data_IF_289633215313
#
_entry.id   IF_289633215313
#
_cell.length_a   1.000
_cell.length_b   1.000
_cell.length_c   1.000
_cell.angle_alpha   90.00
_cell.angle_beta   90.00
_cell.angle_gamma   90.00
#
_symmetry.space_group_name_H-M   'P 1'
#
loop_
_entity.id
_entity.type
_entity.pdbx_description
1 polymer ?
#
# COMPACT_ATOMS: atom_id res chain seq x y z
N UNK A 1 34.09 -1.43 13.01
CA UNK A 1 33.28 -2.07 12.83
C UNK A 1 31.60 -1.05 12.53
N UNK A 2 31.26 -1.42 11.55
CA UNK A 2 29.70 -1.04 11.07
C UNK A 2 28.88 -0.64 12.25
N UNK A 3 27.84 -0.03 12.58
CA UNK A 3 26.86 0.47 13.76
C UNK A 3 25.37 0.00 13.05
N UNK A 4 24.82 -1.17 13.95
CA UNK A 4 23.52 -1.85 13.24
C UNK A 4 22.54 -1.33 14.02
N UNK A 5 21.53 -1.19 13.34
CA UNK A 5 20.33 -0.42 13.08
C UNK A 5 19.48 -1.69 13.04
N UNK A 6 18.14 -1.74 14.03
CA UNK A 6 17.13 -2.56 14.15
C UNK A 6 15.71 -1.74 13.25
N UNK A 7 15.42 -2.62 12.04
CA UNK A 7 14.33 -2.11 11.18
C UNK A 7 12.88 -2.06 11.73
N UNK A 8 12.06 -0.67 12.44
CA UNK A 8 10.76 -0.90 12.71
C UNK A 8 9.70 0.05 12.12
N UNK A 9 8.55 -0.50 11.90
CA UNK A 9 7.18 0.49 11.53
C UNK A 9 7.28 0.13 9.95
N UNK A 10 7.88 -1.50 9.25
CA UNK A 10 7.58 -1.66 7.71
C UNK A 10 6.65 -3.19 7.95
N UNK A 11 5.80 -2.57 7.08
CA UNK A 11 4.05 -2.81 6.99
C UNK A 11 4.02 -4.46 5.80
N UNK A 12 3.49 -5.14 6.08
CA UNK A 12 2.96 -6.46 5.17
C UNK A 12 2.23 -5.27 3.51
N UNK A 13 2.83 -5.69 3.00
CA UNK A 13 2.75 -5.26 1.80
C UNK A 13 2.39 -7.07 0.61
N UNK A 14 1.78 -6.59 -0.63
CA UNK A 14 1.49 -7.39 -1.62
C UNK A 14 3.48 -8.03 -2.09
N UNK A 15 4.51 -6.79 -2.10
CA UNK A 15 5.63 -7.25 -1.74
C UNK A 15 6.57 -7.52 -0.80
N UNK A 16 6.11 -6.99 0.07
CA UNK A 16 6.49 -7.53 1.12
C UNK A 16 5.81 -8.41 2.48
N UNK A 17 5.08 -9.64 2.07
CA UNK A 17 4.88 -10.35 2.23
C UNK A 17 4.92 -11.09 3.96
N UNK A 18 6.47 -10.94 4.31
CA UNK A 18 6.72 -11.23 5.31
C UNK A 18 6.84 -10.18 6.43
N UNK A 19 6.49 -8.40 6.25
CA UNK A 19 6.32 -7.71 7.24
C UNK A 19 4.86 -7.94 8.09
N UNK A 20 4.71 -7.69 9.16
CA UNK A 20 3.66 -7.81 9.95
C UNK A 20 2.47 -6.91 9.71
N UNK A 21 1.06 -6.93 9.82
CA UNK A 21 0.14 -6.43 9.64
C UNK A 21 0.04 -4.99 10.69
N UNK A 22 -0.11 -3.97 10.12
CA UNK A 22 -0.12 -2.78 11.44
C UNK A 22 -1.03 -2.89 12.48
N UNK A 23 -2.65 -3.40 11.92
CA UNK A 23 -3.37 -4.04 12.29
C UNK A 23 -3.34 -4.86 13.72
N UNK A 24 -2.30 -5.42 13.76
CA UNK A 24 -1.65 -6.19 14.82
C UNK A 24 -1.42 -5.45 15.97
N UNK A 25 -0.86 -3.84 15.96
CA UNK A 25 -0.19 -3.13 16.95
C UNK A 25 -1.55 -2.20 17.19
N UNK A 26 -2.21 -2.06 17.15
CA UNK A 26 -3.58 -1.36 17.20
C UNK A 26 -3.69 -1.79 18.92
N UNK A 27 -3.78 -0.54 19.65
CA UNK A 27 -4.21 -0.43 20.95
C UNK A 27 -4.47 0.72 21.38
N UNK A 28 -5.99 0.78 21.16
CA UNK A 28 -6.93 1.77 21.96
C UNK A 28 -6.75 2.18 22.99
N UNK A 29 -6.35 1.43 24.55
CA UNK A 29 -5.67 1.40 25.49
C UNK A 29 -4.26 1.83 25.62
N UNK A 30 -3.77 1.72 24.92
CA UNK A 30 -2.84 2.40 25.00
C UNK A 30 -2.32 3.93 25.54
N UNK A 31 -1.76 4.02 27.08
CA UNK A 31 -1.62 5.07 27.47
C UNK A 31 -0.89 6.23 26.73
N UNK A 32 -2.17 6.99 26.75
CA UNK A 32 -1.98 8.89 26.09
C UNK A 32 -0.82 9.25 26.29
N UNK A 33 0.23 9.19 27.38
CA UNK A 33 1.03 10.00 28.19
C UNK A 33 2.56 9.67 27.36
N UNK A 34 2.71 7.92 27.37
CA UNK A 34 3.77 7.36 27.00
C UNK A 34 3.65 7.17 25.23
N UNK A 35 2.28 7.35 24.87
CA UNK A 35 2.41 7.24 23.40
C UNK A 35 2.62 8.37 22.76
N UNK A 36 2.52 10.07 23.18
CA UNK A 36 3.13 11.19 23.21
C UNK A 36 4.75 11.34 23.38
N UNK A 37 4.98 10.45 24.16
CA UNK A 37 6.72 10.40 24.44
C UNK A 37 7.43 10.18 23.25
N UNK A 38 6.85 8.67 22.79
CA UNK A 38 7.22 8.14 21.82
C UNK A 38 6.85 8.88 20.45
N UNK A 39 5.82 9.37 20.17
CA UNK A 39 5.70 10.36 19.14
C UNK A 39 6.62 11.20 18.79
N UNK A 40 7.18 11.84 19.79
CA UNK A 40 8.24 13.24 20.38
C UNK A 40 9.02 12.51 20.07
N UNK A 41 9.69 11.22 20.44
CA UNK A 41 11.04 11.00 19.85
C UNK A 41 11.36 10.42 18.29
N UNK A 42 10.16 9.78 17.58
CA UNK A 42 10.23 9.36 16.87
C UNK A 42 10.16 10.80 15.25
N UNK A 43 9.45 12.11 15.96
CA UNK A 43 9.62 13.20 15.27
C UNK A 43 10.85 14.12 15.47
N UNK A 44 12.08 13.36 16.32
CA UNK A 44 13.40 14.03 16.75
C UNK A 44 13.98 13.13 15.80
N UNK A 45 13.68 12.21 15.46
CA UNK A 45 14.55 11.25 14.81
C UNK A 45 15.67 12.15 13.39
N UNK A 46 16.75 11.76 13.27
CA UNK A 46 17.68 12.16 12.33
C UNK A 46 17.31 11.80 11.00
N UNK A 47 17.34 11.60 9.78
CA UNK A 47 17.02 11.66 8.48
C UNK A 47 18.15 10.15 8.04
N UNK A 48 17.63 9.52 7.86
CA UNK A 48 19.12 8.39 7.11
C UNK A 48 19.50 9.35 5.45
N UNK A 49 20.93 8.84 5.30
CA UNK A 49 21.11 9.62 3.73
C UNK A 49 20.80 9.63 2.83
N UNK A 50 19.61 8.89 2.62
CA UNK A 50 19.13 8.01 1.39
C UNK A 50 17.63 8.61 1.54
N UNK A 51 17.01 8.43 0.49
CA UNK A 51 15.62 8.40 0.02
C UNK A 51 15.25 7.49 -0.89
N UNK A 52 13.99 6.86 -0.77
CA UNK A 52 13.32 5.83 -1.87
C UNK A 52 12.78 6.80 -3.23
N UNK A 53 12.70 6.31 -4.17
CA UNK A 53 12.18 6.58 -5.52
C UNK A 53 10.58 5.94 -5.05
N UNK A 54 9.84 6.41 -4.44
CA UNK A 54 8.35 6.19 -4.08
C UNK A 54 7.58 6.39 -3.15
N UNK A 55 6.36 6.44 -2.51
CA UNK A 55 6.16 6.73 -1.51
C UNK A 55 5.29 5.73 -1.19
N UNK A 56 5.28 5.63 0.63
CA UNK A 56 4.54 4.97 1.33
C UNK A 56 2.81 5.33 1.25
N UNK A 57 2.03 4.92 1.45
CA UNK A 57 0.23 4.77 1.60
C UNK A 57 0.16 3.85 3.04
N UNK A 58 -0.86 4.70 3.76
CA UNK A 58 -1.65 4.33 4.78
C UNK A 58 -2.09 2.98 4.77
N UNK A 59 -1.94 2.10 4.82
CA UNK A 59 -2.36 0.40 5.54
C UNK A 59 -4.15 0.53 5.60
N UNK A 60 -4.55 1.55 6.49
CA UNK A 60 -5.80 1.21 6.99
C UNK A 60 -6.41 2.48 5.94
N UNK A 61 -6.16 2.79 4.74
CA UNK A 61 -6.50 3.62 3.46
C UNK A 61 -7.21 4.95 3.94
N UNK A 62 -6.65 5.82 4.71
CA UNK A 62 -6.62 6.94 5.45
C UNK A 62 -7.26 7.95 4.05
N UNK A 63 -6.66 7.76 3.49
CA UNK A 63 -6.69 9.08 2.62
C UNK A 63 -6.65 8.88 0.92
N UNK A 64 -7.18 7.36 0.59
CA UNK A 64 -7.08 7.10 -0.86
C UNK A 64 -5.40 7.27 -1.31
N UNK A 65 -5.36 7.01 -2.95
CA UNK A 65 -4.39 7.22 -3.58
C UNK A 65 -3.85 8.85 -3.78
N UNK A 66 -4.22 9.81 -3.15
CA UNK A 66 -3.99 10.71 -4.12
C UNK A 66 -3.54 11.52 -2.61
N UNK A 67 -3.51 11.70 -1.82
CA UNK A 67 -3.75 12.32 -0.17
C UNK A 67 -2.71 11.72 0.53
N UNK A 68 -2.99 10.30 0.38
CA UNK A 68 -2.39 9.92 2.04
C UNK A 68 -0.78 9.10 1.69
N UNK A 69 0.00 10.40 1.23
CA UNK A 69 1.36 9.67 1.13
C UNK A 69 1.78 10.07 2.38
N UNK A 70 2.34 8.48 2.80
CA UNK A 70 3.41 8.80 4.51
C UNK A 70 4.79 8.78 3.98
N UNK A 71 5.16 9.58 2.96
CA UNK A 71 6.75 9.92 2.61
C UNK A 71 7.25 9.19 1.88
N UNK A 72 8.55 8.77 2.32
CA UNK A 72 9.83 8.37 1.24
C UNK A 72 11.33 8.26 2.04
N UNK A 73 11.16 9.04 3.12
CA UNK A 73 12.28 8.95 4.12
C UNK A 73 12.39 8.07 5.17
N UNK A 74 13.26 7.47 5.54
CA UNK A 74 13.61 7.08 6.75
C UNK A 74 14.24 7.96 7.92
N UNK A 75 13.85 7.72 8.91
CA UNK A 75 14.78 7.86 10.22
C UNK A 75 15.59 7.75 11.62
N UNK A 76 16.32 7.67 11.78
CA UNK A 76 16.71 7.07 12.74
C UNK A 76 16.96 7.61 14.18
N UNK A 77 17.57 7.18 15.47
CA UNK A 77 18.23 7.23 16.68
C UNK A 77 19.16 6.80 16.89
N UNK A 78 19.84 6.13 16.24
CA UNK A 78 21.31 5.58 15.85
C UNK A 78 20.78 4.24 16.76
N UNK A 79 19.71 3.47 17.01
CA UNK A 79 19.36 2.10 17.45
C UNK A 79 18.30 1.51 17.06
N UNK A 80 16.97 2.22 16.18
CA UNK A 80 16.37 1.97 15.47
C UNK A 80 15.85 2.78 13.84
N UNK A 81 15.77 2.16 13.03
CA UNK A 81 15.15 2.81 11.75
C UNK A 81 14.11 2.74 11.16
N UNK A 82 13.26 3.24 10.93
CA UNK A 82 12.18 3.82 10.98
C UNK A 82 10.86 4.37 9.74
N UNK A 83 10.68 4.04 8.94
CA UNK A 83 9.84 5.12 8.13
C UNK A 83 9.36 6.60 7.97
N UNK A 84 9.40 7.30 7.44
CA UNK A 84 8.84 8.63 7.73
C UNK A 84 7.20 8.65 8.31
N UNK A 85 6.14 7.37 7.50
CA UNK A 85 5.21 7.16 7.67
C UNK A 85 4.79 6.60 9.00
N UNK A 86 5.70 5.90 10.24
CA UNK A 86 5.55 5.63 11.66
C UNK A 86 4.87 6.50 12.44
N UNK A 87 5.13 7.73 11.99
CA UNK A 87 4.47 8.56 13.06
C UNK A 87 2.76 8.68 12.72
N UNK A 88 2.31 8.74 11.65
CA UNK A 88 1.39 8.54 10.97
C UNK A 88 0.04 7.50 12.02
N UNK A 89 0.52 6.06 11.96
CA UNK A 89 0.48 5.36 12.47
C UNK A 89 0.05 5.39 13.92
N UNK A 90 0.73 5.80 14.62
CA UNK A 90 0.81 6.15 16.22
C UNK A 90 -0.10 7.04 16.46
N UNK A 91 -0.26 8.08 15.43
CA UNK A 91 -1.22 9.42 15.63
C UNK A 91 -2.85 8.96 15.18
N UNK A 92 -2.74 8.37 14.06
CA UNK A 92 -4.00 7.89 13.91
C UNK A 92 -5.08 7.07 13.94
N UNK A 93 -3.79 5.57 14.48
CA UNK A 93 -4.49 4.47 14.38
C UNK A 93 -4.11 3.55 15.81
N UNK A 94 -3.81 4.51 16.45
CA UNK A 94 -3.53 4.11 17.68
C UNK A 94 -2.87 2.92 17.99
N UNK A 95 -1.40 2.91 17.18
CA UNK A 95 -0.74 2.01 16.58
C UNK A 95 0.74 1.97 17.86
N UNK A 96 0.68 0.47 18.76
CA UNK A 96 1.62 0.60 19.85
C UNK A 96 2.84 0.06 19.47
N UNK A 97 3.82 0.28 19.15
CA UNK A 97 5.30 -0.46 19.44
C UNK A 97 5.55 -1.61 20.24
N UNK A 98 6.48 -2.35 19.78
CA UNK A 98 6.63 -3.22 20.95
C UNK A 98 7.21 -2.76 22.03
N UNK A 99 7.09 -3.51 23.68
CA UNK A 99 7.76 -2.38 24.42
C UNK A 99 8.76 -2.35 24.45
N UNK A 100 10.02 -3.08 23.94
CA UNK A 100 11.41 -2.70 24.56
C UNK A 100 11.98 -1.76 23.35
N UNK A 101 10.62 -1.24 22.23
CA UNK A 101 11.22 -0.02 21.83
C UNK A 101 10.39 0.82 22.27
N UNK A 102 9.45 0.65 23.17
CA UNK A 102 8.55 2.11 23.18
C UNK A 102 9.31 2.68 25.09
N UNK A 103 9.98 1.58 25.56
CA UNK A 103 10.90 1.55 26.61
C UNK A 103 12.10 2.37 26.57
N UNK A 104 12.50 1.86 25.44
CA UNK A 104 14.27 2.87 24.81
C UNK A 104 13.45 3.72 24.39
N UNK A 105 12.58 4.41 23.34
CA UNK A 105 12.12 5.96 23.50
C UNK A 105 11.67 6.47 25.02
N UNK A 106 11.04 6.23 25.88
CA UNK A 106 10.88 6.79 26.87
C UNK A 106 11.82 6.88 27.90
N UNK A 107 12.78 5.92 27.80
CA UNK A 107 13.80 6.45 28.53
C UNK A 107 14.93 7.51 28.75
N UNK A 108 14.67 8.38 27.48
CA UNK A 108 15.01 10.08 27.18
C UNK A 108 16.49 9.85 27.25
N UNK A 109 17.23 9.18 26.25
CA UNK A 109 18.29 8.62 25.52
C UNK A 109 18.35 10.17 24.89
N UNK A 110 19.18 10.75 24.24
CA UNK A 110 19.52 11.67 23.40
C UNK A 110 20.11 11.33 22.40
N UNK A 111 19.74 11.57 20.99
CA UNK A 111 19.64 11.50 20.09
C UNK A 111 20.78 12.25 19.09
N UNK A 112 21.62 11.28 19.43
CA UNK A 112 22.99 12.37 19.05
C UNK A 112 23.81 11.74 17.67
N UNK A 113 23.10 10.69 17.14
CA UNK A 113 23.59 9.43 16.60
C UNK A 113 23.66 10.55 14.51
N UNK A 114 24.59 10.25 13.91
CA UNK A 114 24.70 11.46 12.78
C UNK A 114 24.85 10.21 11.96
N UNK A 115 23.88 9.01 10.74
CA UNK A 115 24.22 8.67 9.99
C UNK A 115 25.18 8.97 8.82
N UNK A 116 26.21 8.29 8.46
CA UNK A 116 26.90 8.47 7.27
C UNK A 116 26.47 7.62 6.43
N UNK A 117 26.71 7.72 5.25
CA UNK A 117 26.86 6.56 4.28
C UNK A 117 27.85 5.58 4.52
N UNK A 118 27.30 4.23 4.47
CA UNK A 118 28.22 3.11 4.63
C UNK A 118 28.56 2.70 5.82
N UNK A 119 28.20 3.30 6.98
CA UNK A 119 28.38 3.34 8.26
C UNK A 119 27.75 2.42 9.19
N UNK A 120 26.61 2.02 8.12
CA UNK A 120 25.54 1.31 9.12
C UNK A 120 25.18 -0.24 8.55
N UNK A 121 24.58 -0.79 9.22
CA UNK A 121 24.30 -2.30 8.69
C UNK A 121 22.42 -2.11 8.93
N UNK A 122 21.47 -2.32 8.48
CA UNK A 122 20.17 -2.36 9.00
C UNK A 122 19.87 -4.32 9.62
N UNK A 123 19.32 -4.75 10.06
CA UNK A 123 18.90 -5.69 10.78
C UNK A 123 16.88 -5.28 10.11
N UNK A 124 17.48 -6.43 9.26
CA UNK A 124 15.76 -6.78 8.66
C UNK A 124 14.71 -7.72 9.56
N UNK A 125 15.58 -8.14 10.30
CA UNK A 125 15.08 -9.13 10.50
C UNK A 125 14.19 -9.67 11.90
N UNK A 126 14.85 -8.65 12.80
CA UNK A 126 13.82 -8.72 14.54
C UNK A 126 12.44 -8.15 13.77
N UNK A 127 12.34 -7.10 12.92
CA UNK A 127 10.79 -6.62 12.36
C UNK A 127 10.18 -7.80 12.02
N UNK A 128 10.21 -8.49 11.25
CA UNK A 128 9.66 -9.75 10.82
C UNK A 128 9.10 -10.84 11.71
N UNK A 129 9.48 -10.81 13.02
CA UNK A 129 9.36 -12.11 14.21
C UNK A 129 8.44 -11.08 15.07
N UNK A 130 7.85 -9.86 14.78
CA UNK A 130 7.22 -9.54 15.50
C UNK A 130 5.75 -9.38 15.46
N UNK A 131 5.00 -9.80 16.79
CA UNK A 131 3.60 -10.10 16.76
C UNK A 131 3.11 -8.81 17.61
N UNK A 132 2.02 -8.38 17.07
CA UNK A 132 1.60 -7.15 18.19
C UNK A 132 0.19 -8.29 19.11
N UNK A 133 -0.62 -7.07 19.27
CA UNK A 133 -1.14 -7.75 20.52
C UNK A 133 -2.93 -8.64 19.73
N UNK A 134 -3.04 -8.01 18.33
CA UNK A 134 -4.08 -8.62 17.56
C UNK A 134 -3.89 -9.02 16.45
N UNK A 135 -3.14 -10.27 16.55
CA UNK A 135 -3.10 -10.92 15.78
C UNK A 135 -3.76 -11.57 14.41
N UNK A 136 -5.33 -11.90 15.17
CA UNK A 136 -6.29 -11.97 13.71
C UNK A 136 -6.82 -10.56 13.02
N UNK A 137 -6.66 -9.16 13.69
CA UNK A 137 -7.27 -8.30 12.73
C UNK A 137 -5.80 -8.17 11.32
N UNK A 138 -6.52 -7.29 10.39
CA UNK A 138 -5.61 -7.41 9.25
C UNK A 138 -5.95 -6.12 8.80
N UNK A 139 -5.44 -5.31 8.15
CA UNK A 139 -5.20 -3.81 7.40
C UNK A 139 -5.38 -4.46 6.15
N UNK A 140 -4.54 -5.86 5.55
CA UNK A 140 -4.40 -6.13 4.58
C UNK A 140 -5.94 -6.85 4.12
N UNK A 141 -6.27 -5.89 3.65
CA UNK A 141 -7.80 -6.35 2.68
C UNK A 141 -8.10 -7.54 1.76
N UNK A 142 -6.70 -8.39 1.80
CA UNK A 142 -6.15 -8.59 0.28
C UNK A 142 -5.63 -7.53 -0.73
N UNK A 143 -5.38 -7.73 -1.49
CA UNK A 143 -5.08 -6.46 -2.96
C UNK A 143 -6.11 -6.39 -3.59
N UNK A 144 -6.14 -4.69 -4.10
CA UNK A 144 -7.20 -5.12 -5.21
C UNK A 144 -6.38 -5.40 -6.62
N UNK A 145 -6.26 -7.34 -6.12
CA UNK A 145 -5.64 -7.87 -7.00
C UNK A 145 -6.95 -8.46 -7.57
N UNK A 146 -6.72 -8.95 -9.24
CA UNK A 146 -8.09 -9.52 -9.93
C UNK A 146 -8.91 -8.95 -10.90
N UNK A 147 -10.07 -9.07 -11.51
CA UNK A 147 -9.80 -8.11 -12.35
C UNK A 147 -11.47 -6.84 -12.71
N UNK A 148 -11.12 -6.32 -13.01
CA UNK A 148 -11.82 -4.97 -13.06
C UNK A 148 -13.09 -5.37 -14.55
N UNK A 149 -14.50 -5.22 -14.64
CA UNK A 149 -15.26 -5.35 -15.62
C UNK A 149 -15.63 -3.92 -15.73
N UNK A 150 -15.30 -3.14 -17.35
CA UNK A 150 -15.81 -1.58 -17.28
C UNK A 150 -15.94 -1.43 -18.68
N UNK A 151 -17.05 -0.63 -18.63
CA UNK A 151 -17.81 0.20 -19.53
C UNK A 151 -17.95 1.64 -19.55
N UNK A 152 -18.37 2.46 -20.47
CA UNK A 152 -18.55 3.31 -20.85
C UNK A 152 -20.33 3.91 -21.51
N UNK A 153 -21.25 4.91 -20.35
CA UNK A 153 -22.17 4.70 -20.88
C UNK A 153 -22.42 6.41 -21.46
N UNK A 154 -22.88 7.09 -22.83
CA UNK A 154 -22.97 7.90 -22.91
C UNK A 154 -21.86 8.69 -23.58
N UNK A 155 -21.83 9.97 -24.56
CA UNK A 155 -20.29 10.48 -24.82
C UNK A 155 -20.07 11.97 -23.84
N UNK A 156 -21.09 12.33 -23.51
CA UNK A 156 -21.33 13.71 -22.75
C UNK A 156 -19.95 13.76 -21.97
N UNK A 157 -19.07 13.06 -21.24
CA UNK A 157 -17.68 12.68 -20.96
C UNK A 157 -16.49 11.91 -21.51
N UNK A 158 -16.78 11.63 -22.43
CA UNK A 158 -15.75 11.04 -23.34
C UNK A 158 -14.31 11.10 -22.78
N UNK A 159 -13.74 12.30 -22.84
CA UNK A 159 -12.59 12.96 -22.96
C UNK A 159 -12.10 12.36 -21.56
N UNK A 160 -13.20 13.07 -20.60
CA UNK A 160 -12.67 12.76 -18.80
C UNK A 160 -12.99 11.29 -18.25
N UNK A 161 -13.57 10.57 -19.19
CA UNK A 161 -13.63 8.86 -19.24
C UNK A 161 -11.93 8.00 -19.59
N UNK A 162 -11.90 8.95 -20.48
CA UNK A 162 -10.58 8.45 -21.41
C UNK A 162 -9.41 8.82 -20.63
N UNK A 163 -9.67 10.15 -20.04
CA UNK A 163 -8.57 10.32 -18.94
C UNK A 163 -8.24 9.51 -17.88
N UNK A 164 -8.99 9.43 -17.20
CA UNK A 164 -9.79 8.82 -15.95
C UNK A 164 -9.18 6.93 -16.68
N UNK A 165 -9.47 6.43 -17.21
CA UNK A 165 -9.39 5.40 -17.46
C UNK A 165 -7.57 4.88 -17.54
N UNK A 166 -6.99 6.11 -18.76
CA UNK A 166 -5.48 6.07 -19.37
C UNK A 166 -4.66 6.01 -17.60
N UNK A 167 -5.15 7.27 -16.71
CA UNK A 167 -4.49 7.12 -15.30
C UNK A 167 -4.38 6.05 -14.35
N UNK A 168 -5.91 5.44 -14.22
CA UNK A 168 -6.11 4.30 -13.60
C UNK A 168 -5.53 2.93 -14.20
N UNK A 169 -5.40 2.80 -15.44
CA UNK A 169 -5.31 1.84 -15.98
C UNK A 169 -3.34 2.09 -15.97
N UNK A 170 -3.29 2.58 -16.29
CA UNK A 170 -1.45 3.21 -16.20
C UNK A 170 -0.58 2.64 -14.71
N UNK A 171 -1.69 2.77 -13.43
CA UNK A 171 -1.05 2.24 -12.08
C UNK A 171 -1.25 0.86 -11.91
N UNK A 172 -1.99 0.53 -12.75
CA UNK A 172 -2.11 -1.19 -12.33
C UNK A 172 -1.09 -2.29 -13.01
N UNK A 173 -0.02 -1.70 -13.58
CA UNK A 173 0.94 -2.54 -13.79
C UNK A 173 0.77 -2.63 -15.48
N UNK A 174 2.17 -2.50 -16.51
CA UNK A 174 2.37 -2.89 -18.04
C UNK A 174 1.32 -2.66 -18.57
N UNK A 175 1.66 -1.16 -19.37
CA UNK A 175 1.22 -0.33 -20.65
C UNK A 175 0.30 -0.38 -21.71
N UNK A 176 0.97 -1.74 -22.41
CA UNK A 176 0.58 -1.95 -23.73
C UNK A 176 -0.63 -2.94 -23.84
N UNK A 177 -1.09 -3.57 -23.17
CA UNK A 177 -2.66 -4.50 -23.17
C UNK A 177 -3.68 -3.25 -23.13
N UNK A 178 -3.29 -2.31 -21.69
CA UNK A 178 -3.97 -1.43 -21.57
C UNK A 178 -4.97 -0.12 -21.87
N UNK A 179 -3.73 0.36 -23.14
CA UNK A 179 -4.15 1.76 -24.16
C UNK A 179 -5.15 0.25 -24.75
N UNK A 180 -5.20 -0.52 -25.67
CA UNK A 180 -6.03 -1.20 -26.13
C UNK A 180 -7.48 -1.50 -25.49
N UNK A 181 -7.51 -1.77 -24.09
CA UNK A 181 -8.65 -1.70 -23.43
C UNK A 181 -9.30 -0.24 -22.86
N UNK A 182 -8.43 0.59 -22.88
CA UNK A 182 -9.53 1.99 -22.72
C UNK A 182 -9.88 2.37 -24.20
N UNK A 183 -9.08 1.88 -25.46
CA UNK A 183 -9.89 2.24 -26.80
C UNK A 183 -11.01 1.54 -26.65
N UNK A 184 -11.16 0.20 -26.51
CA UNK A 184 -12.67 -0.72 -26.78
C UNK A 184 -13.32 -0.42 -25.89
N UNK A 185 -13.16 0.31 -24.36
CA UNK A 185 -14.24 0.93 -23.75
C UNK A 185 -14.61 2.09 -24.44
N UNK A 186 -13.78 3.02 -24.92
CA UNK A 186 -14.56 4.26 -25.92
C UNK A 186 -14.96 3.90 -27.01
N UNK A 187 -14.91 3.14 -27.64
CA UNK A 187 -16.07 2.36 -29.11
C UNK A 187 -17.39 1.57 -27.94
N UNK A 188 -17.40 1.33 -26.81
CA UNK A 188 -18.90 1.20 -26.20
C UNK A 188 -18.49 -0.31 -25.90
N UNK A 189 -17.71 -1.14 -25.95
CA UNK A 189 -17.36 -2.36 -25.49
C UNK A 189 -17.44 -2.58 -24.59
N UNK A 190 -17.50 -3.00 -23.38
CA UNK A 190 -17.35 -4.20 -21.89
C UNK A 190 -15.83 -4.56 -22.14
N UNK A 191 -15.43 -4.25 -21.23
CA UNK A 191 -14.36 -4.94 -21.10
C UNK A 191 -13.86 -5.53 -19.77
N UNK A 192 -13.02 -6.73 -19.47
CA UNK A 192 -12.31 -7.18 -18.93
C UNK A 192 -10.64 -7.19 -18.62
N UNK A 193 -10.43 -6.44 -17.66
CA UNK A 193 -8.64 -6.32 -17.22
C UNK A 193 -8.85 -7.22 -16.04
N UNK A 194 -7.49 -7.77 -16.11
CA UNK A 194 -6.84 -8.27 -15.17
C UNK A 194 -5.58 -7.75 -14.52
N UNK A 195 -5.52 -7.18 -13.60
CA UNK A 195 -4.86 -6.33 -12.76
C UNK A 195 -4.25 -6.38 -11.06
N UNK A 196 -3.47 -5.43 -10.54
CA UNK A 196 -3.87 -4.76 -9.61
C UNK A 196 -4.19 -3.46 -9.50
N UNK A 197 -5.58 -3.01 -8.82
CA UNK A 197 -5.96 -1.66 -9.03
C UNK A 197 -6.01 -1.78 -7.70
N UNK A 198 -4.56 -0.57 -7.00
CA UNK A 198 -4.96 0.03 -5.82
C UNK A 198 -5.65 0.91 -5.97
N UNK A 199 -6.92 1.19 -4.78
CA UNK A 199 -7.84 1.69 -4.69
C UNK A 199 -8.71 1.97 -5.66
N UNK A 200 -9.55 0.83 -6.22
CA UNK A 200 -10.05 0.62 -7.04
C UNK A 200 -11.81 1.05 -6.67
N UNK A 201 -12.04 0.77 -5.24
CA UNK A 201 -13.28 1.81 -4.94
C UNK A 201 -13.28 2.93 -5.25
N UNK A 202 -12.66 3.76 -4.92
CA UNK A 202 -12.13 5.33 -4.94
C UNK A 202 -12.39 5.49 -6.66
N UNK A 203 -11.97 4.98 -7.10
CA UNK A 203 -11.98 5.27 -8.78
C UNK A 203 -13.59 4.79 -9.04
N UNK A 204 -14.28 3.69 -8.86
CA UNK A 204 -15.50 3.62 -9.02
C UNK A 204 -16.54 4.50 -8.48
N UNK A 205 -16.46 4.74 -7.53
CA UNK A 205 -17.23 6.12 -6.78
C UNK A 205 -16.88 7.62 -7.20
N UNK A 206 -15.73 7.91 -7.80
CA UNK A 206 -15.49 9.31 -8.24
C UNK A 206 -15.89 9.05 -9.63
N UNK A 207 -15.54 8.23 -10.63
CA UNK A 207 -16.03 8.40 -11.87
C UNK A 207 -17.63 7.59 -12.57
N UNK A 208 -18.12 7.09 -11.43
CA UNK A 208 -19.65 6.77 -11.58
C UNK A 208 -20.18 8.01 -12.12
N UNK A 209 -19.90 8.91 -11.51
CA UNK A 209 -20.30 10.18 -12.27
C UNK A 209 -20.25 10.92 -13.69
N UNK A 210 -19.40 10.59 -14.47
CA UNK A 210 -18.68 10.73 -15.32
C UNK A 210 -19.37 9.75 -16.67
N UNK A 211 -19.77 8.52 -16.18
CA UNK A 211 -20.59 7.78 -16.87
C UNK A 211 -19.50 6.67 -17.09
N UNK A 212 -18.92 6.30 -16.22
CA UNK A 212 -17.78 5.01 -16.01
C UNK A 212 -19.07 4.01 -15.27
N UNK A 213 -19.34 2.83 -15.66
CA UNK A 213 -19.50 1.38 -14.98
C UNK A 213 -18.40 0.92 -14.98
N UNK A 214 -17.70 0.39 -13.70
CA UNK A 214 -16.53 -0.16 -13.13
C UNK A 214 -17.12 -1.47 -12.12
N UNK A 215 -16.85 -2.50 -12.26
CA UNK A 215 -16.98 -3.95 -11.58
C UNK A 215 -15.85 -4.21 -11.36
N UNK A 216 -15.40 -4.43 -9.78
CA UNK A 216 -13.94 -5.22 -9.35
C UNK A 216 -14.44 -6.67 -8.88
N UNK A 217 -13.82 -7.55 -9.24
CA UNK A 217 -13.45 -8.89 -8.77
C UNK A 217 -12.20 -9.32 -7.90
N UNK A 218 -12.13 -9.31 -6.81
CA UNK A 218 -11.08 -9.85 -6.38
C UNK A 218 -10.50 -11.36 -6.68
N UNK A 219 -9.81 -11.74 -7.15
CA UNK A 219 -9.08 -12.99 -7.24
C UNK A 219 -7.87 -13.54 -5.85
N UNK A 220 -7.82 -15.03 -5.58
CA UNK A 220 -6.42 -15.33 -5.06
C UNK A 220 -5.25 -15.40 -5.98
N UNK A 221 -4.04 -14.49 -4.90
CA UNK A 221 -2.89 -14.09 -5.70
C UNK A 221 -2.47 -15.09 -5.97
N UNK A 222 -2.20 -16.25 -5.76
CA UNK A 222 -1.79 -17.80 -6.44
C UNK A 222 -2.22 -18.08 -7.79
N UNK A 223 -3.98 -17.56 -7.70
CA UNK A 223 -4.48 -17.57 -9.17
C UNK A 223 -4.20 -16.46 -9.99
N UNK A 224 -3.97 -14.93 -9.08
CA UNK A 224 -3.55 -13.97 -9.86
C UNK A 224 -2.18 -14.43 -10.48
N UNK A 225 -1.19 -14.80 -9.96
CA UNK A 225 0.65 -15.03 -10.19
C UNK A 225 -0.04 -16.44 -11.93
N UNK A 226 -0.89 -17.24 -11.33
CA UNK A 226 -0.90 -18.43 -12.83
C UNK A 226 -1.34 -17.60 -13.74
N UNK A 227 -2.36 -16.74 -13.47
CA UNK A 227 -3.10 -16.04 -15.15
C UNK A 227 -1.73 -14.97 -15.43
N UNK A 228 -0.99 -14.38 -14.66
CA UNK A 228 -0.48 -13.23 -14.75
C UNK A 228 0.95 -13.81 -15.92
N UNK A 229 1.42 -14.83 -15.16
CA UNK A 229 2.66 -15.88 -16.05
C UNK A 229 2.17 -16.68 -17.27
N UNK A 230 0.42 -16.77 -17.26
CA UNK A 230 0.25 -17.42 -18.18
C UNK A 230 0.33 -16.94 -19.79
N UNK A 231 0.19 -17.85 -20.98
CA UNK A 231 0.27 -16.88 -22.20
C UNK A 231 -0.94 -15.51 -22.36
N UNK A 232 -1.06 -14.66 -23.15
CA UNK A 232 -1.97 -13.67 -23.56
C UNK A 232 -3.31 -14.16 -23.82
N UNK A 233 -3.20 -15.33 -24.78
CA UNK A 233 -4.19 -16.29 -25.12
C UNK A 233 -5.77 -16.76 -23.82
N UNK A 234 -4.65 -17.59 -23.17
CA UNK A 234 -5.10 -17.71 -21.79
C UNK A 234 -6.02 -17.17 -21.12
N UNK A 235 -5.23 -15.70 -20.41
CA UNK A 235 -5.74 -14.93 -19.73
C UNK A 235 -7.04 -14.02 -20.62
N UNK A 236 -6.94 -14.22 -22.15
CA UNK A 236 -7.78 -13.34 -22.37
C UNK A 236 -9.22 -14.18 -22.58
N UNK A 237 -8.90 -15.56 -22.49
CA UNK A 237 -10.26 -16.55 -22.96
C UNK A 237 -10.48 -16.77 -21.07
N UNK A 238 -9.95 -16.92 -20.40
CA UNK A 238 -10.35 -16.67 -18.54
C UNK A 238 -11.16 -15.36 -18.59
N UNK A 239 -10.45 -14.67 -18.74
CA UNK A 239 -11.27 -12.64 -18.65
C UNK A 239 -12.42 -13.32 -19.52
N UNK A 240 -12.42 -13.68 -20.39
CA UNK A 240 -14.05 -13.76 -21.55
C UNK A 240 -15.10 -14.66 -20.77
N UNK A 241 -14.38 -15.88 -20.13
CA UNK A 241 -15.66 -16.98 -19.40
C UNK A 241 -16.13 -16.00 -18.71
N UNK A 242 -15.10 -15.12 -17.39
CA UNK A 242 -15.82 -14.65 -16.68
C UNK A 242 -16.75 -13.14 -16.91
N UNK A 243 -16.62 -12.68 -17.80
CA UNK A 243 -17.51 -11.12 -18.17
C UNK A 243 -18.91 -12.61 -18.81
N UNK A 244 -18.49 -13.41 -19.73
CA UNK A 244 -19.83 -14.15 -19.90
C UNK A 244 -20.82 -14.78 -18.41
N UNK A 245 -19.87 -14.93 -17.19
CA UNK A 245 -20.96 -15.49 -16.48
C UNK A 245 -21.55 -14.33 -15.95
N UNK A 246 -21.51 -13.09 -15.66
CA UNK A 246 -21.59 -12.31 -15.17
C UNK A 246 -23.06 -10.85 -16.13
N UNK A 247 -23.12 -11.74 -17.49
CA UNK A 247 -24.53 -11.44 -18.25
C UNK A 247 -25.38 -12.31 -18.34
N UNK A 248 -25.32 -13.89 -17.77
CA UNK A 248 -26.51 -14.77 -17.18
C UNK A 248 -27.24 -14.43 -15.95
#
# INVERSE_FOLDING_TARGET
>A
MKHSLTMIGYWQSVYETDYPDPAWFTDHNWDAAIRQQVLVHLKAGKPMPYTYMGQSWCRFRCDGPRTGRLGSMEFTDGKYVWPEGLVHYLEAHALRLPPEVTEYMTAGHEILYEPAPHNYEIDYNWWKTQKGWNTQASTYKGIDIGYIVISARGTAFAALQEAALLHFLSKSGGIRGKLKAVEDVMKGHTVAVLGRFPYVQDFIEENTSIGLEIRFREIPFEQYQELDLSATKDRTAWLQAELEKQEA
#
